data_IF_933212550799
#
_entry.id   IF_933212550799
#
_cell.length_a   1.000
_cell.length_b   1.000
_cell.length_c   1.000
_cell.angle_alpha   90.00
_cell.angle_beta   90.00
_cell.angle_gamma   90.00
#
_symmetry.space_group_name_H-M   'P 1'
#
loop_
_entity.id
_entity.type
_entity.pdbx_description
1 polymer ?
#
# COMPACT_ATOMS: atom_id res chain seq x y z
N UNK A 1 28.17 -29.24 -54.41
CA UNK A 1 26.85 -28.54 -53.88
C UNK A 1 26.60 -27.66 -52.40
N UNK A 2 27.13 -26.21 -52.27
CA UNK A 2 27.21 -26.10 -51.01
C UNK A 2 25.82 -25.47 -50.63
N UNK A 3 25.77 -25.50 -49.48
CA UNK A 3 24.80 -25.18 -48.66
C UNK A 3 25.05 -23.95 -48.03
N UNK A 4 24.15 -22.77 -47.60
CA UNK A 4 24.38 -21.90 -47.13
C UNK A 4 23.71 -21.75 -46.19
N UNK A 5 23.77 -21.80 -44.81
CA UNK A 5 22.72 -21.31 -43.55
C UNK A 5 22.59 -19.90 -43.17
N UNK A 6 21.28 -19.11 -43.57
CA UNK A 6 21.28 -17.78 -43.23
C UNK A 6 20.40 -18.35 -41.51
N UNK A 7 21.43 -17.69 -40.63
CA UNK A 7 21.00 -17.54 -39.33
C UNK A 7 20.30 -16.50 -39.00
N UNK A 8 18.96 -16.03 -39.19
CA UNK A 8 18.72 -14.96 -38.86
C UNK A 8 18.13 -14.68 -37.29
N UNK A 9 18.98 -13.49 -36.85
CA UNK A 9 18.67 -13.11 -35.58
C UNK A 9 17.74 -12.14 -34.87
N UNK A 10 16.60 -12.99 -34.53
CA UNK A 10 15.72 -12.64 -34.08
C UNK A 10 16.31 -11.32 -33.28
N UNK A 11 16.21 -9.62 -33.34
CA UNK A 11 16.25 -8.74 -32.14
C UNK A 11 14.93 -8.84 -31.57
N UNK A 12 14.48 -9.27 -30.43
CA UNK A 12 13.30 -8.68 -29.58
C UNK A 12 13.80 -7.12 -28.99
N UNK A 13 12.68 -6.68 -29.12
CA UNK A 13 12.65 -5.29 -28.80
C UNK A 13 12.20 -5.36 -27.60
N UNK A 14 12.92 -5.34 -26.45
CA UNK A 14 12.32 -5.07 -24.70
C UNK A 14 11.60 -3.65 -24.89
N UNK A 15 10.35 -3.81 -24.54
CA UNK A 15 9.41 -2.95 -24.15
C UNK A 15 9.60 -2.74 -22.74
N UNK A 16 9.58 -1.20 -22.80
CA UNK A 16 9.29 -1.03 -21.08
C UNK A 16 7.98 -1.20 -20.33
N UNK A 17 7.77 -2.20 -20.13
CA UNK A 17 6.58 -2.32 -19.32
C UNK A 17 6.58 -1.53 -18.08
N UNK A 18 5.76 -0.21 -18.31
CA UNK A 18 4.70 0.29 -17.68
C UNK A 18 3.93 -0.01 -16.85
N UNK A 19 4.06 -0.25 -15.53
CA UNK A 19 2.76 -0.29 -15.31
C UNK A 19 1.68 0.42 -14.54
N UNK A 20 0.18 0.20 -14.86
CA UNK A 20 -0.20 1.38 -15.03
C UNK A 20 -0.84 2.08 -13.31
N UNK A 21 -0.77 2.98 -13.44
CA UNK A 21 -1.11 3.70 -11.63
C UNK A 21 -2.71 3.16 -11.26
N UNK A 22 -3.11 2.87 -10.60
CA UNK A 22 -4.22 2.60 -9.80
C UNK A 22 -5.24 4.02 -10.18
N UNK A 23 -6.54 3.31 -10.13
CA UNK A 23 -7.11 4.35 -10.03
C UNK A 23 -8.20 4.01 -9.22
N UNK A 24 -8.36 5.17 -7.56
CA UNK A 24 -8.31 4.77 -6.74
C UNK A 24 -9.85 5.28 -6.53
N UNK A 25 -10.88 4.09 -5.62
CA UNK A 25 -11.90 5.16 -5.84
C UNK A 25 -12.28 5.03 -4.29
N UNK A 26 -11.17 4.56 -3.28
CA UNK A 26 -11.85 5.00 -1.77
C UNK A 26 -11.46 6.65 -1.47
N UNK A 27 -12.68 7.06 -0.65
CA UNK A 27 -12.58 8.41 0.06
C UNK A 27 -10.68 8.82 0.26
N UNK A 28 -10.07 9.79 0.43
CA UNK A 28 -9.63 10.39 1.33
C UNK A 28 -9.93 10.34 3.35
N UNK A 29 -8.85 10.01 3.57
CA UNK A 29 -7.54 9.72 3.19
C UNK A 29 -6.77 8.34 3.09
N UNK A 30 -6.01 8.32 2.11
CA UNK A 30 -5.92 6.80 2.00
C UNK A 30 -4.27 6.66 1.42
N UNK A 31 -4.06 5.55 2.00
CA UNK A 31 -2.55 5.33 1.19
C UNK A 31 -2.52 4.14 0.29
N UNK A 32 -1.55 4.07 -0.64
CA UNK A 32 -1.89 2.88 -1.96
C UNK A 32 -0.47 2.67 -2.43
N UNK A 33 -0.46 1.54 -3.10
CA UNK A 33 1.01 1.12 -3.53
C UNK A 33 0.41 2.20 -5.05
N UNK A 34 1.81 3.13 -5.52
CA UNK A 34 2.09 3.78 -6.89
C UNK A 34 1.48 2.62 -8.11
N UNK A 35 1.97 1.70 -8.03
CA UNK A 35 1.58 0.62 -9.14
C UNK A 35 0.08 -0.63 -9.22
N UNK A 36 -0.72 -0.62 -9.97
CA UNK A 36 -1.84 -0.95 -9.51
C UNK A 36 -1.01 -2.68 -9.38
N UNK A 37 0.00 -3.34 -9.61
CA UNK A 37 0.65 -4.35 -9.35
C UNK A 37 -0.49 -5.49 -10.25
N UNK A 38 -1.40 -5.69 -10.99
CA UNK A 38 -2.59 -5.87 -11.48
C UNK A 38 -3.76 -6.45 -10.32
N UNK A 39 -4.07 -5.25 -9.71
CA UNK A 39 -5.33 -5.40 -9.07
C UNK A 39 -6.59 -5.46 -10.46
N UNK A 40 -7.57 -6.62 -9.75
CA UNK A 40 -8.35 -7.11 -11.10
C UNK A 40 -9.18 -5.82 -11.61
N UNK A 41 -9.66 -4.91 -10.64
CA UNK A 41 -10.62 -3.60 -11.45
C UNK A 41 -9.22 -2.21 -11.34
N UNK A 42 -8.56 -2.36 -11.04
CA UNK A 42 -7.55 -1.15 -11.61
C UNK A 42 -7.82 -0.22 -10.46
N UNK A 43 -8.31 -0.70 -9.20
CA UNK A 43 -8.40 0.32 -7.80
C UNK A 43 -6.69 0.32 -7.68
N UNK A 44 -5.85 -0.30 -7.41
CA UNK A 44 -4.97 -0.80 -6.45
C UNK A 44 -5.18 -1.25 -5.04
N UNK A 45 -4.22 -1.09 -4.69
CA UNK A 45 -3.91 -1.55 -3.11
C UNK A 45 -3.69 -0.84 -2.22
N UNK A 46 -4.79 -0.67 -0.92
CA UNK A 46 -4.47 0.29 -0.30
C UNK A 46 -4.07 -0.82 1.09
N UNK A 47 -3.42 0.19 2.26
CA UNK A 47 -3.30 -0.42 3.49
C UNK A 47 -4.82 -0.14 3.99
N UNK A 48 -4.86 -1.79 4.80
CA UNK A 48 -6.29 -2.32 5.23
C UNK A 48 -5.95 -3.13 6.61
N UNK A 49 -6.97 -3.16 7.02
CA UNK A 49 -7.42 -4.13 8.63
C UNK A 49 -6.94 -5.34 7.71
N UNK A 50 -7.01 -6.35 8.91
CA UNK A 50 -7.33 -7.63 8.70
C UNK A 50 -8.74 -8.64 8.91
N UNK A 51 -9.48 -8.39 7.78
CA UNK A 51 -11.36 -8.43 7.71
C UNK A 51 -11.32 -7.62 7.60
N UNK A 52 -13.12 -7.86 8.31
CA UNK A 52 -14.20 -6.44 8.21
C UNK A 52 -14.34 -5.61 9.41
N UNK A 53 -14.00 -4.58 9.03
CA UNK A 53 -13.86 -3.34 10.03
C UNK A 53 -12.39 -3.44 10.89
N UNK A 54 -12.23 -2.92 12.28
CA UNK A 54 -11.25 -3.25 13.20
C UNK A 54 -10.68 -4.05 13.05
N UNK A 55 -9.41 -4.33 13.17
CA UNK A 55 -8.62 -6.00 13.16
C UNK A 55 -7.13 -5.21 13.59
N UNK A 56 -6.39 -6.15 14.72
CA UNK A 56 -4.90 -5.87 15.52
C UNK A 56 -4.12 -5.57 14.79
N UNK A 57 -4.30 -6.70 13.21
CA UNK A 57 -3.33 -7.25 12.16
C UNK A 57 -3.95 -5.99 10.56
N UNK A 58 -2.77 -5.87 10.05
CA UNK A 58 -2.74 -5.11 8.65
C UNK A 58 -2.53 -6.10 7.74
N UNK A 59 -2.64 -5.47 6.80
CA UNK A 59 -2.96 -6.30 5.08
C UNK A 59 -2.78 -4.87 4.13
N UNK A 60 -2.62 -5.79 2.67
CA UNK A 60 -2.72 -4.96 1.62
C UNK A 60 -3.42 -5.52 0.86
N UNK A 61 -4.92 -4.82 0.57
CA UNK A 61 -6.13 -5.54 -0.57
C UNK A 61 -6.47 -4.08 -1.42
N UNK A 62 -7.23 -4.70 -1.59
CA UNK A 62 -7.83 -3.65 -2.66
C UNK A 62 -8.22 -2.39 -2.33
N UNK A 63 -8.56 -1.55 -2.91
CA UNK A 63 -8.82 -0.01 -2.14
C UNK A 63 -10.78 -0.02 -2.18
N UNK A 64 -11.06 0.51 -1.42
CA UNK A 64 -12.82 0.30 -1.31
C UNK A 64 -13.23 1.71 -1.97
N UNK A 65 -14.62 1.31 -2.06
CA UNK A 65 -15.47 2.30 -2.87
C UNK A 65 -15.77 3.25 -1.87
N UNK A 66 -16.24 4.73 -2.32
CA UNK A 66 -16.39 5.09 -1.40
C UNK A 66 -17.99 4.92 -0.72
N UNK A 67 -18.32 4.99 0.64
CA UNK A 67 -19.59 4.47 1.38
C UNK A 67 -20.00 5.88 1.97
N UNK A 68 -21.15 6.46 0.89
CA UNK A 68 -21.66 7.74 1.16
C UNK A 68 -22.89 7.40 2.14
N UNK A 69 -23.13 8.60 3.21
CA UNK A 69 -24.16 8.17 4.39
C UNK A 69 -23.34 6.97 5.41
N UNK A 70 -22.85 6.53 5.39
CA UNK A 70 -22.43 5.69 6.37
C UNK A 70 -21.39 6.40 7.74
N UNK A 71 -21.83 6.11 8.92
CA UNK A 71 -20.57 6.33 10.22
C UNK A 71 -19.04 6.03 9.72
N UNK A 72 -18.35 6.84 10.09
CA UNK A 72 -16.66 6.59 10.35
C UNK A 72 -16.13 5.74 10.71
N UNK A 73 -17.03 4.78 11.17
CA UNK A 73 -16.48 3.60 11.86
C UNK A 73 -16.90 2.31 11.14
N UNK A 74 -17.70 2.66 9.67
CA UNK A 74 -17.94 1.69 8.82
C UNK A 74 -17.05 0.86 8.42
N UNK A 75 -17.36 -0.32 7.92
CA UNK A 75 -16.35 -1.85 7.97
C UNK A 75 -16.00 -1.50 6.28
N UNK A 76 -16.27 -0.29 5.72
CA UNK A 76 -16.11 0.10 4.29
C UNK A 76 -14.94 0.88 4.38
N UNK A 77 -14.27 1.61 5.37
CA UNK A 77 -13.82 2.72 5.48
C UNK A 77 -11.99 2.28 5.77
N UNK A 78 -12.30 0.79 6.76
CA UNK A 78 -10.70 0.18 6.90
C UNK A 78 -9.91 -0.03 6.11
N UNK A 79 -9.95 0.48 4.78
CA UNK A 79 -8.80 1.16 4.15
C UNK A 79 -8.05 2.42 4.16
N UNK A 80 -8.79 3.68 4.72
CA UNK A 80 -8.74 4.91 4.71
C UNK A 80 -7.57 4.93 6.06
N UNK A 81 -6.54 5.28 5.51
CA UNK A 81 -5.29 5.87 6.84
C UNK A 81 -4.39 7.20 5.97
N UNK A 82 -3.96 7.97 7.06
CA UNK A 82 -3.28 8.79 6.54
C UNK A 82 -1.57 9.12 7.09
N UNK A 83 -0.56 9.98 6.66
CA UNK A 83 0.46 9.64 6.94
C UNK A 83 0.40 11.14 7.66
N UNK A 84 0.89 11.34 9.33
CA UNK A 84 0.91 12.17 9.42
C UNK A 84 2.76 12.65 9.78
N UNK A 85 3.14 13.83 8.95
CA UNK A 85 4.21 14.03 8.89
C UNK A 85 4.96 14.74 10.20
N UNK A 86 4.55 15.32 10.75
CA UNK A 86 4.61 15.58 12.24
C UNK A 86 4.77 14.51 12.74
N UNK A 87 3.95 13.59 13.40
CA UNK A 87 4.06 12.24 14.07
C UNK A 87 5.03 11.50 13.65
N UNK A 88 5.47 11.47 12.02
CA UNK A 88 5.75 10.63 11.65
C UNK A 88 5.26 9.08 11.44
N UNK A 89 3.49 9.19 12.22
CA UNK A 89 2.93 8.34 11.97
C UNK A 89 1.75 7.62 11.12
N UNK A 90 1.58 6.39 10.20
CA UNK A 90 0.15 5.98 9.50
C UNK A 90 -0.50 5.78 10.48
N UNK A 91 -1.87 6.98 10.80
CA UNK A 91 -3.02 7.04 11.34
C UNK A 91 -3.99 5.92 10.84
N UNK A 92 -4.86 5.80 11.38
CA UNK A 92 -6.36 5.09 11.15
C UNK A 92 -7.43 6.23 10.86
N UNK A 93 -8.27 6.81 10.10
CA UNK A 93 -9.42 7.28 9.82
C UNK A 93 -10.43 6.51 10.85
N UNK A 94 -10.76 5.29 10.43
CA UNK A 94 -11.94 4.47 11.02
C UNK A 94 -11.69 4.62 12.72
N UNK A 95 -10.69 4.22 12.88
CA UNK A 95 -10.20 4.04 14.46
C UNK A 95 -9.08 4.64 14.77
N UNK A 96 -9.98 5.75 15.56
CA UNK A 96 -9.65 7.04 16.28
C UNK A 96 -7.91 6.31 17.39
N UNK A 97 -7.14 6.97 17.29
CA UNK A 97 -6.52 7.02 18.39
C UNK A 97 -5.31 5.77 17.48
N UNK A 98 -5.44 5.12 16.89
CA UNK A 98 -4.51 3.66 16.58
C UNK A 98 -3.97 4.03 15.08
N UNK A 99 -2.88 3.86 15.15
CA UNK A 99 -1.31 3.46 14.68
C UNK A 99 -1.16 2.22 13.89
N UNK A 100 -0.74 2.32 12.60
CA UNK A 100 0.32 1.28 12.46
C UNK A 100 1.69 0.64 12.79
N UNK A 101 1.89 -0.18 13.30
CA UNK A 101 2.86 -0.72 13.82
C UNK A 101 3.74 -1.87 13.25
N UNK A 102 5.01 -2.07 12.40
CA UNK A 102 5.84 -2.82 12.11
C UNK A 102 5.83 -4.07 13.54
N UNK A 103 5.68 -5.16 13.32
CA UNK A 103 5.85 -5.78 14.51
C UNK A 103 7.19 -6.65 14.53
N UNK A 104 7.56 -7.41 13.06
CA UNK A 104 8.45 -7.56 12.94
C UNK A 104 9.36 -7.16 11.35
N UNK A 105 10.30 -6.01 12.03
CA UNK A 105 10.85 -5.56 11.00
C UNK A 105 12.56 -6.57 10.17
N UNK A 106 12.36 -7.18 10.01
CA UNK A 106 12.89 -8.39 9.28
C UNK A 106 12.61 -9.35 8.55
N UNK A 107 12.91 -9.33 7.34
CA UNK A 107 12.37 -10.25 6.50
C UNK A 107 11.04 -10.08 6.08
N UNK A 108 9.88 -11.12 6.03
CA UNK A 108 8.41 -10.66 5.78
C UNK A 108 8.25 -9.64 6.95
N UNK A 109 7.98 -8.19 6.84
CA UNK A 109 7.27 -7.36 7.84
C UNK A 109 5.75 -7.96 7.67
N UNK A 110 5.65 -7.55 9.57
CA UNK A 110 3.85 -7.67 9.45
C UNK A 110 3.74 -7.05 10.20
N UNK A 111 2.25 -6.06 9.77
CA UNK A 111 1.92 -5.04 10.49
C UNK A 111 1.08 -5.27 11.65
N UNK A 112 1.03 -4.18 12.58
CA UNK A 112 -0.59 -4.05 13.03
C UNK A 112 -0.98 -2.67 13.45
N UNK A 113 -2.03 -2.81 13.70
CA UNK A 113 -2.96 -1.48 14.17
C UNK A 113 -2.97 -1.73 15.50
N UNK A 114 -2.40 -0.52 16.66
CA UNK A 114 -2.22 -0.83 18.01
C UNK A 114 -2.48 1.14 18.15
N UNK A 115 -2.35 1.27 19.64
CA UNK A 115 -2.86 2.36 20.31
C UNK A 115 -1.58 3.03 19.98
N UNK A 116 -1.59 4.42 18.93
CA UNK A 116 -0.48 5.49 18.81
C UNK A 116 0.42 5.68 20.02
N UNK A 117 1.55 5.54 19.90
CA UNK A 117 2.69 5.98 21.24
C UNK A 117 3.54 6.62 20.22
N UNK A 118 4.86 7.06 21.17
CA UNK A 118 6.16 7.08 20.98
C UNK A 118 6.64 6.10 20.79
N UNK A 119 6.22 4.81 20.22
CA UNK A 119 7.15 3.33 20.06
C UNK A 119 7.61 3.84 18.92
N UNK A 120 9.10 3.03 18.75
CA UNK A 120 9.78 3.73 17.04
C UNK A 120 9.60 2.76 16.19
N UNK A 121 8.90 1.42 16.68
CA UNK A 121 8.02 0.97 15.44
C UNK A 121 6.55 1.39 14.76
N UNK A 122 6.51 2.36 15.28
CA UNK A 122 4.98 3.11 14.70
C UNK A 122 5.58 4.30 13.71
N UNK A 123 7.12 5.31 13.46
CA UNK A 123 7.65 5.88 13.37
C UNK A 123 7.90 5.85 11.56
N UNK A 124 7.77 6.40 10.74
CA UNK A 124 7.84 5.96 8.85
C UNK A 124 8.12 7.28 8.78
N UNK A 125 9.37 7.05 7.91
CA UNK A 125 9.94 8.72 6.92
C UNK A 125 9.11 7.91 5.59
N UNK A 126 8.18 8.75 5.03
CA UNK A 126 8.23 8.73 3.13
C UNK A 126 9.10 9.86 2.60
N UNK A 127 9.32 9.16 1.41
CA UNK A 127 10.63 9.46 0.84
C UNK A 127 9.74 9.95 -0.66
N UNK A 128 9.92 11.25 -0.51
CA UNK A 128 8.88 11.67 -2.06
C UNK A 128 9.38 11.11 -3.63
N UNK A 129 10.87 10.80 -3.30
CA UNK A 129 11.69 11.03 -4.40
C UNK A 129 11.32 9.09 -5.41
N UNK A 130 11.35 8.39 -4.11
CA UNK A 130 11.13 7.04 -4.58
C UNK A 130 9.33 6.78 -3.71
N UNK A 131 8.94 7.22 -3.37
CA UNK A 131 7.59 7.10 -3.11
C UNK A 131 7.41 5.82 -1.84
N UNK A 132 8.30 5.72 -1.10
CA UNK A 132 8.34 4.58 -0.22
C UNK A 132 8.41 5.24 1.32
N UNK A 133 7.53 4.73 2.17
CA UNK A 133 7.47 4.38 3.67
C UNK A 133 8.35 3.71 4.06
N UNK A 134 9.33 4.06 4.76
CA UNK A 134 10.12 3.48 5.51
C UNK A 134 10.60 3.37 7.15
N UNK A 135 10.32 2.68 7.99
CA UNK A 135 10.46 2.33 9.22
C UNK A 135 11.53 3.42 9.93
N UNK A 136 11.70 4.26 10.36
CA UNK A 136 12.40 5.07 11.21
C UNK A 136 13.62 3.91 11.94
N UNK A 137 14.37 3.54 11.20
CA UNK A 137 15.39 2.38 11.87
C UNK A 137 15.67 2.67 13.76
N UNK A 138 15.01 1.56 14.29
CA UNK A 138 15.09 1.56 15.93
C UNK A 138 17.06 0.99 15.94
#
# INVERSE_FOLDING_TARGET
>A
MRFTLFTATLLGAAGVANADAPQVPSEAPYIVLRENHDEPNGYGFCIDTYGAGQSDLLQTHSCKPSSEGEPRSYEGHDTRFEYNADTMQVVSYPFEGFCMQALIATGKSEFALLECSDHPRQKFIYDETDQTLRLVAG
#
